data_IF_426235236361
#
_entry.id   IF_426235236361
#
_cell.length_a   1.000
_cell.length_b   1.000
_cell.length_c   1.000
_cell.angle_alpha   90.00
_cell.angle_beta   90.00
_cell.angle_gamma   90.00
#
_symmetry.space_group_name_H-M   'P 1'
#
loop_
_entity.id
_entity.type
_entity.pdbx_description
1 polymer ?
#
# COMPACT_ATOMS: atom_id res chain seq x y z
N UNK A 1 -47.50 35.98 15.18
CA UNK A 1 -46.93 34.80 15.99
C UNK A 1 -45.79 33.70 15.26
N UNK A 2 -45.07 33.24 16.01
CA UNK A 2 -43.46 33.62 15.53
C UNK A 2 -43.04 32.25 14.77
N UNK A 3 -42.45 32.42 13.58
CA UNK A 3 -41.94 31.44 12.74
C UNK A 3 -40.91 30.88 13.24
N UNK A 4 -40.81 29.56 13.31
CA UNK A 4 -39.72 28.84 13.74
C UNK A 4 -38.67 28.40 12.51
N UNK A 5 -37.62 28.81 12.07
CA UNK A 5 -36.65 27.88 11.45
C UNK A 5 -35.90 26.84 12.35
N UNK A 6 -36.07 26.13 11.95
CA UNK A 6 -35.26 24.57 12.05
C UNK A 6 -33.93 24.68 11.20
N UNK A 7 -32.92 25.07 12.09
CA UNK A 7 -31.90 25.02 10.93
C UNK A 7 -31.42 23.78 11.60
N UNK A 8 -31.39 22.83 9.81
CA UNK A 8 -31.19 21.67 9.64
C UNK A 8 -29.37 21.58 9.45
N UNK A 9 -28.24 21.18 10.44
CA UNK A 9 -27.30 20.99 10.61
C UNK A 9 -27.23 19.93 9.91
N UNK A 10 -26.30 20.11 8.54
CA UNK A 10 -25.76 19.13 7.86
C UNK A 10 -24.19 18.33 8.70
N UNK A 11 -25.15 17.55 9.23
CA UNK A 11 -23.74 16.29 9.74
C UNK A 11 -22.81 15.50 8.45
N UNK A 12 -22.00 16.14 7.91
CA UNK A 12 -21.19 15.83 7.00
C UNK A 12 -20.56 14.18 7.98
N UNK A 13 -21.17 13.20 7.02
CA UNK A 13 -20.40 11.95 7.39
C UNK A 13 -19.09 12.18 6.71
N UNK A 14 -17.46 12.55 6.90
CA UNK A 14 -16.37 12.22 6.13
C UNK A 14 -15.90 10.68 5.91
N UNK A 15 -16.70 10.56 4.56
CA UNK A 15 -15.72 9.07 4.37
C UNK A 15 -14.41 9.27 4.10
N UNK A 16 -14.29 8.45 4.18
CA UNK A 16 -12.17 8.06 4.48
C UNK A 16 -12.27 8.71 3.14
N UNK A 17 -11.40 10.15 2.98
CA UNK A 17 -10.32 10.73 2.00
C UNK A 17 -9.66 9.55 1.40
N UNK A 18 -9.70 9.75 -0.22
CA UNK A 18 -8.60 9.28 -0.65
C UNK A 18 -6.81 9.37 -0.08
N UNK A 19 -6.64 10.52 0.39
CA UNK A 19 -5.60 10.64 1.17
C UNK A 19 -5.67 9.91 2.48
N UNK A 20 -6.17 9.31 3.23
CA UNK A 20 -6.39 8.44 4.21
C UNK A 20 -6.24 7.29 3.96
N UNK A 21 -6.49 6.45 2.96
CA UNK A 21 -5.87 5.57 2.15
C UNK A 21 -4.65 5.13 1.80
N UNK A 22 -4.04 6.47 1.39
CA UNK A 22 -2.43 6.36 1.18
C UNK A 22 -1.29 6.72 2.62
N UNK A 23 -2.25 7.29 3.13
CA UNK A 23 -1.20 7.39 4.59
C UNK A 23 -1.68 6.38 5.25
N UNK A 24 -2.65 5.20 5.27
CA UNK A 24 -2.60 4.17 5.82
C UNK A 24 -1.57 3.12 5.22
N UNK A 25 -1.22 3.44 3.85
CA UNK A 25 -0.37 2.61 3.63
C UNK A 25 1.44 3.03 3.57
N UNK A 26 1.21 4.06 3.86
CA UNK A 26 2.73 4.85 4.11
C UNK A 26 3.11 4.24 5.82
N UNK A 27 2.11 4.27 6.82
CA UNK A 27 2.16 4.19 7.74
C UNK A 27 2.45 2.28 7.99
N UNK A 28 1.61 1.47 7.28
CA UNK A 28 1.97 0.22 7.11
C UNK A 28 3.56 -0.11 6.74
N UNK A 29 3.71 0.80 5.49
CA UNK A 29 5.13 0.81 5.05
C UNK A 29 6.35 0.16 5.92
N UNK A 30 6.20 1.95 6.11
CA UNK A 30 7.39 2.15 7.62
C UNK A 30 6.98 0.59 8.50
N UNK A 31 5.69 0.61 9.09
CA UNK A 31 5.90 -0.33 10.31
C UNK A 31 6.12 -1.76 9.82
N UNK A 32 5.86 -2.58 9.03
CA UNK A 32 6.28 -3.53 8.56
C UNK A 32 7.79 -3.58 8.30
N UNK A 33 8.44 -2.64 7.90
CA UNK A 33 10.49 -2.77 8.21
C UNK A 33 10.77 -2.63 9.51
N UNK A 34 9.79 -2.04 10.55
CA UNK A 34 10.57 -2.02 11.65
C UNK A 34 9.88 -3.20 12.29
N UNK A 35 8.76 -3.97 12.38
CA UNK A 35 8.39 -5.05 12.55
C UNK A 35 9.22 -6.21 12.15
N UNK A 36 9.69 -6.08 11.15
CA UNK A 36 11.21 -7.33 10.94
C UNK A 36 11.95 -7.04 11.60
N UNK A 37 12.39 -6.37 12.18
CA UNK A 37 13.64 -5.77 13.20
C UNK A 37 13.66 -6.20 14.47
N UNK A 38 12.30 -6.59 14.70
CA UNK A 38 12.46 -6.41 16.27
C UNK A 38 11.57 -5.75 17.14
N UNK A 39 11.13 -4.41 16.60
CA UNK A 39 10.60 -3.17 16.98
C UNK A 39 9.25 -3.89 17.83
N UNK A 40 9.09 -3.25 19.27
CA UNK A 40 8.47 -3.32 20.10
C UNK A 40 7.17 -2.51 20.08
N UNK A 41 5.54 -2.45 19.38
CA UNK A 41 4.88 -1.60 19.11
C UNK A 41 4.33 -1.56 20.53
N UNK A 42 3.61 0.02 20.81
CA UNK A 42 3.55 0.72 22.27
C UNK A 42 2.25 1.28 21.82
N UNK A 43 1.43 1.20 20.67
CA UNK A 43 -0.32 1.91 20.15
C UNK A 43 -0.64 0.73 20.45
N UNK A 44 -2.09 1.03 20.10
CA UNK A 44 -3.55 -0.22 19.64
C UNK A 44 -3.34 -0.69 18.11
N UNK A 45 -3.01 -0.37 17.46
CA UNK A 45 -2.53 -0.15 16.51
C UNK A 45 -1.50 -1.07 16.33
N UNK A 46 -0.32 -0.97 16.33
CA UNK A 46 1.17 -1.26 15.88
C UNK A 46 0.36 -2.91 16.65
N UNK A 47 0.00 -3.03 17.76
CA UNK A 47 0.22 -4.39 18.22
C UNK A 47 -0.98 -5.24 18.12
N UNK A 48 -1.91 -4.43 17.39
CA UNK A 48 -3.56 -4.85 16.76
C UNK A 48 -2.77 -5.96 15.11
N UNK A 49 -2.15 -5.04 14.65
CA UNK A 49 -1.56 -5.57 13.11
C UNK A 49 0.06 -6.56 13.23
N UNK A 50 1.14 -6.14 14.38
CA UNK A 50 1.83 -6.94 14.14
C UNK A 50 2.05 -7.72 15.21
N UNK A 51 0.88 -7.82 16.45
CA UNK A 51 0.78 -8.99 17.34
C UNK A 51 1.90 -8.94 18.47
N UNK A 52 3.15 -8.41 18.28
CA UNK A 52 4.56 -8.16 19.20
C UNK A 52 4.99 -9.30 19.70
N UNK A 53 5.05 -10.61 18.88
CA UNK A 53 5.12 -11.65 18.92
C UNK A 53 6.70 -11.51 18.40
N UNK A 54 8.24 -11.95 19.13
CA UNK A 54 9.30 -11.94 18.77
C UNK A 54 9.68 -10.80 18.67
N UNK A 55 9.50 -9.48 19.31
CA UNK A 55 10.10 -8.28 19.21
C UNK A 55 11.21 -8.05 20.43
N UNK A 56 12.03 -7.32 20.08
CA UNK A 56 13.02 -6.76 21.35
C UNK A 56 13.45 -5.66 21.60
N UNK A 57 13.07 -4.87 21.33
CA UNK A 57 13.34 -3.22 21.05
C UNK A 57 11.92 -2.36 21.07
N UNK A 58 12.67 -1.41 21.27
CA UNK A 58 11.42 -0.53 21.21
C UNK A 58 12.57 1.13 20.01
N UNK A 59 14.11 0.17 19.86
CA UNK A 59 14.82 1.23 18.83
C UNK A 59 15.69 0.58 18.18
N UNK A 60 15.61 -1.04 17.54
CA UNK A 60 15.88 -1.51 16.67
C UNK A 60 16.94 -0.83 15.40
N UNK A 61 18.36 -1.49 15.55
CA UNK A 61 19.22 -0.97 14.66
C UNK A 61 18.75 -1.48 13.36
N UNK A 62 19.08 -0.13 11.98
CA UNK A 62 18.15 -0.62 11.44
C UNK A 62 19.39 -0.68 9.83
N UNK A 63 19.80 -1.28 9.20
CA UNK A 63 20.60 -1.33 8.16
C UNK A 63 19.96 0.34 7.27
N UNK A 64 21.41 0.96 7.08
CA UNK A 64 21.39 2.19 6.34
C UNK A 64 20.22 2.38 5.14
N UNK A 65 20.44 1.05 4.61
CA UNK A 65 19.34 1.38 3.15
C UNK A 65 17.61 0.97 3.47
N UNK A 66 17.32 0.83 4.29
CA UNK A 66 16.67 0.79 5.23
C UNK A 66 15.88 1.86 6.17
N UNK A 67 17.28 2.53 6.76
CA UNK A 67 16.98 4.08 7.17
C UNK A 67 16.36 5.03 6.16
N UNK A 68 17.00 4.84 4.74
CA UNK A 68 17.29 5.87 3.50
C UNK A 68 15.36 5.61 3.25
N UNK A 69 14.86 4.59 2.68
CA UNK A 69 13.94 4.09 2.53
C UNK A 69 12.53 4.56 3.27
N UNK A 70 12.85 4.19 4.43
CA UNK A 70 11.69 5.57 6.13
C UNK A 70 11.86 6.49 5.83
N UNK A 71 13.03 6.98 5.39
CA UNK A 71 13.10 8.72 5.21
C UNK A 71 12.17 9.32 4.11
N UNK A 72 12.28 8.10 2.89
CA UNK A 72 11.67 8.70 1.97
C UNK A 72 10.19 8.03 2.08
N UNK A 73 9.64 7.60 2.92
CA UNK A 73 8.33 7.01 3.29
C UNK A 73 7.77 8.04 4.72
N UNK A 74 8.78 9.01 5.44
CA UNK A 74 7.94 9.98 5.70
C UNK A 74 8.11 11.42 5.10
N UNK A 75 8.71 11.31 4.03
CA UNK A 75 8.66 12.54 3.54
C UNK A 75 7.35 12.45 2.72
N UNK A 76 7.08 11.72 2.02
CA UNK A 76 5.65 11.46 1.63
C UNK A 76 4.61 11.43 2.91
N UNK A 77 4.61 10.93 4.03
CA UNK A 77 3.33 11.11 4.60
C UNK A 77 3.63 12.25 5.57
N UNK A 78 4.44 13.45 5.41
CA UNK A 78 4.66 14.41 5.91
C UNK A 78 4.31 15.19 4.87
N UNK A 79 4.68 15.07 3.40
CA UNK A 79 3.91 16.12 2.36
C UNK A 79 2.49 16.05 2.43
N UNK A 80 2.04 14.92 2.39
CA UNK A 80 0.50 14.45 2.90
C UNK A 80 -0.61 14.73 4.33
N UNK A 81 0.32 14.95 5.39
CA UNK A 81 0.01 16.09 6.56
C UNK A 81 -0.53 14.68 7.19
N UNK A 82 0.00 12.99 6.89
CA UNK A 82 -1.02 12.07 7.29
C UNK A 82 -0.81 11.90 8.87
N UNK A 83 -2.20 11.56 9.44
CA UNK A 83 -2.26 11.83 10.98
C UNK A 83 -3.40 10.10 10.85
N UNK A 84 -2.32 9.06 10.76
CA UNK A 84 -2.88 8.04 10.83
C UNK A 84 -3.54 7.44 12.41
N UNK A 85 -4.72 7.38 12.64
CA UNK A 85 -5.46 7.08 14.13
C UNK A 85 -4.82 5.75 14.97
N UNK A 86 -3.42 6.02 15.54
CA UNK A 86 -3.16 4.62 16.30
C UNK A 86 -4.06 4.14 17.57
N UNK A 87 -4.95 4.91 17.96
CA UNK A 87 -5.66 3.78 18.78
C UNK A 87 -7.00 2.93 18.35
N UNK A 88 -6.77 2.75 17.42
CA UNK A 88 -7.65 1.45 16.27
C UNK A 88 -6.90 0.47 16.67
N UNK A 89 -7.75 -0.92 16.23
CA UNK A 89 -7.10 -2.08 16.13
C UNK A 89 -7.19 -2.94 14.16
N UNK A 90 -7.86 -2.06 13.53
CA UNK A 90 -7.31 -2.35 11.75
C UNK A 90 -7.14 -1.23 11.78
N UNK A 91 -6.22 -1.16 10.45
CA UNK A 91 -6.13 -0.21 9.06
C UNK A 91 -6.39 0.09 7.94
N UNK A 92 -7.10 0.42 6.32
CA UNK A 92 -7.84 0.06 5.86
C UNK A 92 -6.64 0.32 4.84
N UNK A 93 -5.94 -0.79 4.44
CA UNK A 93 -4.76 -0.76 3.44
C UNK A 93 -5.59 -2.07 2.79
N UNK A 94 -5.77 -1.75 1.37
CA UNK A 94 -5.29 -2.91 -0.23
C UNK A 94 -4.72 -3.72 0.58
N UNK A 95 -5.22 -4.62 0.35
CA UNK A 95 -4.66 -6.22 0.02
C UNK A 95 -3.18 -6.02 1.06
N UNK A 96 -3.52 -5.94 2.51
CA UNK A 96 -2.76 -5.71 3.44
C UNK A 96 -1.88 -7.31 3.64
N UNK A 97 -2.80 -8.42 3.88
CA UNK A 97 -1.91 -9.63 3.87
C UNK A 97 -1.09 -9.50 2.49
N UNK A 98 -0.90 -9.48 1.70
CA UNK A 98 0.14 -9.23 0.33
C UNK A 98 1.43 -8.69 0.99
N UNK A 99 0.79 -7.01 1.83
CA UNK A 99 2.00 -6.37 2.10
C UNK A 99 2.86 -6.65 3.12
N UNK A 100 2.34 -7.43 3.83
CA UNK A 100 3.05 -8.45 5.16
C UNK A 100 3.91 -9.62 4.61
N UNK A 101 4.20 -9.70 3.09
CA UNK A 101 4.88 -10.82 2.70
C UNK A 101 6.19 -10.05 1.72
N UNK A 102 6.28 -9.22 1.55
CA UNK A 102 7.27 -8.39 0.84
C UNK A 102 8.45 -7.94 1.59
N UNK A 103 9.53 -8.40 1.12
CA UNK A 103 11.13 -7.39 1.37
C UNK A 103 11.44 -6.30 1.65
N UNK A 104 11.07 -5.88 0.14
CA UNK A 104 11.06 -4.19 -0.24
C UNK A 104 9.33 -3.93 0.11
N UNK A 105 9.08 -2.78 1.20
CA UNK A 105 7.86 -2.90 0.87
C UNK A 105 7.84 -1.52 -0.53
N UNK A 106 6.89 -1.10 -0.67
CA UNK A 106 6.59 0.37 -1.93
C UNK A 106 6.24 1.64 -0.75
N UNK A 107 6.40 2.58 -1.87
CA UNK A 107 5.89 3.79 -1.12
C UNK A 107 4.84 4.36 -1.63
N UNK A 108 3.78 4.61 -1.01
CA UNK A 108 2.50 5.29 -1.89
C UNK A 108 2.31 6.35 -2.39
N UNK A 109 1.81 6.60 -3.22
CA UNK A 109 1.59 8.11 -3.86
C UNK A 109 0.24 8.41 -4.41
N UNK A 110 -0.32 10.06 -4.02
CA UNK A 110 -1.53 10.22 -5.18
C UNK A 110 -1.18 10.94 -6.91
N UNK A 111 0.09 10.80 -6.53
CA UNK A 111 0.79 10.80 -8.22
C UNK A 111 0.60 9.83 -8.91
N UNK A 112 0.18 9.97 -10.15
CA UNK A 112 0.08 9.35 -11.39
C UNK A 112 -0.51 7.72 -11.11
N UNK A 113 -1.16 7.46 -9.55
CA UNK A 113 -2.06 6.73 -9.77
C UNK A 113 -3.09 6.29 -10.80
N UNK A 114 -2.96 5.03 -11.20
CA UNK A 114 -3.85 4.45 -12.27
C UNK A 114 -4.34 2.85 -12.26
N UNK A 115 -5.48 2.63 -12.99
CA UNK A 115 -6.09 1.30 -13.36
C UNK A 115 -6.02 0.99 -14.30
N UNK A 116 -5.56 -0.10 -14.89
CA UNK A 116 -5.53 -0.83 -16.18
C UNK A 116 -7.00 -1.70 -15.96
N UNK A 117 -7.56 -1.33 -17.09
CA UNK A 117 -8.63 -2.89 -16.91
C UNK A 117 -8.49 -3.21 -18.22
N UNK A 118 -8.43 -5.18 -18.12
CA UNK A 118 -8.13 -5.93 -19.49
C UNK A 118 -7.24 -5.93 -19.88
N UNK A 119 -5.70 -6.39 -18.76
CA UNK A 119 -4.22 -6.26 -18.96
C UNK A 119 -3.88 -6.94 -20.40
N UNK A 120 -3.61 -6.96 -21.38
CA UNK A 120 -3.03 -7.26 -22.39
C UNK A 120 -1.29 -7.75 -22.62
N UNK A 121 -0.79 -8.37 -21.66
CA UNK A 121 0.53 -8.53 -21.84
C UNK A 121 1.13 -9.46 -23.07
N UNK A 122 2.12 -9.36 -23.78
CA UNK A 122 2.72 -10.07 -24.87
C UNK A 122 3.01 -11.55 -23.96
N UNK A 123 3.41 -11.62 -23.17
CA UNK A 123 4.07 -12.48 -22.27
C UNK A 123 3.12 -12.33 -20.64
N UNK A 124 3.69 -13.42 -19.89
CA UNK A 124 2.80 -13.45 -18.85
C UNK A 124 4.23 -12.73 -17.81
N UNK A 125 3.34 -11.24 -17.10
CA UNK A 125 4.22 -10.67 -16.20
C UNK A 125 4.40 -11.22 -15.03
N UNK A 126 5.52 -11.26 -14.10
CA UNK A 126 5.86 -11.89 -13.10
C UNK A 126 6.15 -10.34 -11.59
N UNK A 127 5.38 -11.06 -10.68
CA UNK A 127 5.15 -10.12 -9.36
C UNK A 127 6.16 -11.02 -8.41
N UNK A 128 7.53 -10.12 -7.64
CA UNK A 128 7.86 -10.68 -7.30
C UNK A 128 8.34 -9.62 -5.84
N UNK A 129 8.33 -10.51 -4.13
CA UNK A 129 8.29 -10.02 -3.26
C UNK A 129 9.19 -8.72 -2.98
N UNK A 130 10.21 -8.45 -4.07
CA UNK A 130 11.73 -7.27 -4.08
C UNK A 130 11.41 -7.16 -5.68
N UNK A 131 12.50 -6.03 -5.34
CA UNK A 131 12.86 -5.49 -6.50
C UNK A 131 14.29 -6.01 -7.68
N UNK A 132 14.02 -7.61 -7.61
CA UNK A 132 15.21 -8.20 -8.46
C UNK A 132 14.27 -9.42 -8.72
N UNK A 133 14.65 -9.99 -10.08
CA UNK A 133 13.81 -10.91 -10.79
C UNK A 133 14.12 -12.24 -9.92
N UNK A 134 15.13 -12.30 -9.19
CA UNK A 134 15.83 -13.71 -8.33
C UNK A 134 14.53 -13.64 -6.95
N UNK A 135 14.27 -12.84 -6.59
CA UNK A 135 12.98 -12.70 -5.96
C UNK A 135 11.69 -13.70 -5.70
N UNK A 136 11.50 -14.15 -4.86
CA UNK A 136 10.20 -15.37 -4.77
C UNK A 136 9.23 -14.67 -5.34
N UNK A 137 8.81 -15.14 -6.59
CA UNK A 137 7.00 -14.98 -6.93
C UNK A 137 6.17 -14.74 -5.94
N UNK A 138 5.50 -14.00 -6.11
CA UNK A 138 4.05 -13.32 -5.53
C UNK A 138 2.74 -13.90 -6.45
N UNK A 139 3.00 -13.25 -7.46
CA UNK A 139 1.59 -13.93 -8.37
C UNK A 139 2.20 -13.35 -10.14
N UNK A 140 1.50 -13.67 -10.95
CA UNK A 140 1.76 -13.63 -12.16
C UNK A 140 0.65 -12.81 -12.85
N UNK A 141 0.53 -11.32 -13.79
CA UNK A 141 0.05 -10.82 -14.57
C UNK A 141 -0.53 -11.64 -15.65
N UNK A 142 -2.06 -11.85 -16.02
CA UNK A 142 -2.51 -12.34 -17.13
C UNK A 142 -3.36 -11.65 -17.77
N UNK A 143 -3.43 -12.11 -19.13
CA UNK A 143 -4.43 -11.63 -20.35
C UNK A 143 -5.89 -11.56 -19.53
N UNK A 144 -6.49 -9.90 -19.40
CA UNK A 144 -7.62 -9.88 -18.78
C UNK A 144 -7.81 -9.30 -17.73
N UNK A 145 -6.82 -9.36 -16.49
CA UNK A 145 -6.72 -9.29 -15.45
C UNK A 145 -6.86 -7.64 -14.87
N UNK A 146 -6.88 -7.54 -13.86
CA UNK A 146 -7.39 -5.65 -13.33
C UNK A 146 -6.01 -5.38 -12.57
N UNK A 147 -5.26 -4.13 -13.04
CA UNK A 147 -4.26 -3.66 -12.58
C UNK A 147 -4.19 -2.19 -11.93
N UNK A 148 -3.67 -2.17 -10.71
CA UNK A 148 -3.51 -0.70 -10.06
C UNK A 148 -1.84 0.03 -9.51
N UNK A 149 -1.95 1.08 -10.26
CA UNK A 149 -0.57 1.49 -9.80
C UNK A 149 -0.83 2.32 -9.02
N UNK A 150 -0.53 2.09 -7.31
CA UNK A 150 -0.81 3.00 -6.36
C UNK A 150 0.19 3.80 -5.35
N UNK A 151 1.44 3.40 -6.20
CA UNK A 151 2.63 3.36 -5.48
C UNK A 151 3.80 4.22 -6.34
N UNK A 152 5.25 4.92 -6.25
CA UNK A 152 6.14 5.45 -6.62
C UNK A 152 6.81 4.75 -7.23
N UNK A 153 7.16 4.57 -8.56
CA UNK A 153 8.21 3.91 -9.43
C UNK A 153 9.33 3.91 -8.75
N UNK A 154 10.48 3.17 -8.82
CA UNK A 154 11.63 3.25 -7.84
C UNK A 154 12.96 2.50 -9.40
N UNK A 155 13.05 3.29 -10.18
CA UNK A 155 14.22 3.05 -11.64
C UNK A 155 13.38 2.22 -12.14
N UNK A 156 13.38 1.43 -12.78
CA UNK A 156 12.69 0.66 -13.63
C UNK A 156 11.35 -0.29 -13.03
N UNK A 157 11.67 -0.92 -11.86
CA UNK A 157 10.69 -1.16 -11.08
C UNK A 157 9.04 -0.18 -10.75
N UNK A 158 8.65 -1.20 -10.76
CA UNK A 158 6.91 -0.97 -10.66
C UNK A 158 5.97 -1.15 -9.48
N UNK A 159 5.63 -1.12 -8.40
CA UNK A 159 4.09 -1.91 -7.67
C UNK A 159 3.21 -2.33 -7.97
N UNK A 160 2.86 -3.61 -8.43
CA UNK A 160 1.40 -3.82 -9.49
C UNK A 160 0.39 -4.37 -8.06
N UNK A 161 -1.08 -3.55 -7.66
CA UNK A 161 -1.85 -4.22 -7.29
C UNK A 161 -2.52 -5.08 -8.45
N UNK A 162 -2.72 -6.27 -8.28
CA UNK A 162 -3.54 -7.46 -9.31
C UNK A 162 -4.43 -7.88 -8.61
N UNK A 163 -5.84 -7.63 -9.05
CA UNK A 163 -7.29 -8.05 -8.85
C UNK A 163 -7.40 -9.70 -10.28
N UNK A 164 -6.86 -10.82 -9.65
CA UNK A 164 -6.81 -11.47 -10.64
C UNK A 164 -8.44 -11.61 -11.46
N UNK A 165 -8.71 -11.87 -12.70
CA UNK A 165 -9.70 -12.21 -13.79
C UNK A 165 -10.13 -13.90 -13.71
N UNK A 166 -9.13 -14.51 -13.15
CA UNK A 166 -9.46 -16.01 -13.42
C UNK A 166 -9.67 -16.78 -11.87
N UNK A 167 -9.12 -15.68 -10.88
CA UNK A 167 -9.50 -15.96 -9.16
C UNK A 167 -10.33 -14.65 -8.61
N UNK A 168 -11.90 -14.12 -9.42
CA UNK A 168 -11.90 -12.95 -8.33
C UNK A 168 -12.41 -13.33 -7.14
N UNK A 169 -12.09 -11.96 -6.90
CA UNK A 169 -11.78 -11.11 -5.36
C UNK A 169 -10.89 -11.82 -4.57
N UNK A 170 -9.50 -12.52 -5.37
CA UNK A 170 -8.25 -12.50 -5.40
C UNK A 170 -7.38 -11.56 -5.35
N UNK A 171 -7.07 -10.22 -4.53
CA UNK A 171 -5.78 -9.82 -4.92
C UNK A 171 -4.84 -10.15 -4.42
N UNK A 172 -3.65 -9.79 -5.19
CA UNK A 172 -1.61 -10.09 -5.40
C UNK A 172 -1.06 -8.43 -5.51
N UNK A 173 -0.03 -8.33 -4.69
CA UNK A 173 0.80 -7.63 -5.15
C UNK A 173 1.84 -7.75 -4.71
N UNK A 174 3.00 -6.72 -6.05
CA UNK A 174 4.38 -7.42 -6.45
C UNK A 174 5.11 -6.26 -6.79
N UNK A 175 6.28 -6.22 -6.92
CA UNK A 175 7.36 -5.89 -7.95
C UNK A 175 7.30 -6.57 -8.98
N UNK A 176 7.68 -5.55 -10.21
CA UNK A 176 8.39 -5.91 -11.66
C UNK A 176 8.45 -4.83 -12.45
N UNK A 177 9.39 -5.24 -13.18
CA UNK A 177 9.86 -4.08 -14.30
C UNK A 177 9.79 -4.17 -15.77
N UNK A 178 8.84 -5.14 -16.04
CA UNK A 178 8.41 -5.74 -17.14
C UNK A 178 6.93 -5.18 -17.68
N UNK A 179 6.50 -4.56 -17.17
CA UNK A 179 5.19 -3.81 -17.24
C UNK A 179 5.11 -2.56 -18.05
N UNK A 180 6.14 -2.02 -18.70
CA UNK A 180 6.73 -0.57 -19.50
C UNK A 180 5.74 -0.47 -20.35
N UNK A 181 5.37 -1.52 -21.04
CA UNK A 181 4.69 -1.50 -22.84
C UNK A 181 3.38 -2.21 -22.74
N UNK A 182 2.66 -2.70 -21.26
CA UNK A 182 1.27 -2.88 -21.15
C UNK A 182 0.60 -2.77 -21.73
N UNK A 183 -0.72 -3.09 -22.59
CA UNK A 183 -1.96 -2.69 -22.93
C UNK A 183 -3.10 -2.99 -22.22
N UNK A 184 -4.14 -2.42 -21.98
CA UNK A 184 -5.33 -2.15 -21.30
C UNK A 184 -6.41 -2.07 -22.31
N UNK A 185 -7.38 -2.94 -22.07
CA UNK A 185 -8.39 -2.31 -22.68
C UNK A 185 -9.22 -1.41 -22.20
N UNK A 186 -9.26 -0.95 -20.96
CA UNK A 186 -9.48 0.83 -20.39
C UNK A 186 -8.52 0.93 -19.43
N UNK A 187 -8.28 2.29 -19.54
CA UNK A 187 -7.35 2.85 -18.32
C UNK A 187 -7.98 4.02 -17.51
N UNK A 188 -8.28 3.94 -16.67
CA UNK A 188 -8.72 5.15 -15.19
C UNK A 188 -7.49 5.40 -14.86
N UNK A 189 -7.49 6.78 -14.16
CA UNK A 189 -6.67 7.60 -13.05
C UNK A 189 -7.19 9.01 -13.00
#
# INVERSE_FOLDING_TARGET
MKQFYVLISLVFFAAPSWAQSVCDDLWLSRNVIYDAHGYCFGSTLGKAIFDNNGCTSVDPALPPALQERITRIWAQDKALECAVDQSQTSISVYNQASRLRLLTQPIATEDNVKVCFGAQPDKPIVLHKDKTETSPVLAVIDTGDTLGWLHLNEGDWQFITLMSKSKPGKISSGWTDQAGNLQCDEIAG
#
